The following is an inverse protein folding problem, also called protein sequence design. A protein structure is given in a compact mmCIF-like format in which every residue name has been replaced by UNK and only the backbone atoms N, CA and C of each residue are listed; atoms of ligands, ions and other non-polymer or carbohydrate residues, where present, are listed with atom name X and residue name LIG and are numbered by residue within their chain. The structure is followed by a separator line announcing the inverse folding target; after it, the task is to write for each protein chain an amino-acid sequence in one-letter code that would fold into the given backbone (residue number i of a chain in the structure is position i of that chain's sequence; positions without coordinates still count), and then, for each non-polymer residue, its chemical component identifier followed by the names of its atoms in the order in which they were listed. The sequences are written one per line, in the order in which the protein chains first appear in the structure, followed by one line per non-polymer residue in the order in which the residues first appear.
data_IF_197061635975
#
_entry.id   IF_197061635975
#
_cell.length_a   1.000
_cell.length_b   1.000
_cell.length_c   1.000
_cell.angle_alpha   90.00
_cell.angle_beta   90.00
_cell.angle_gamma   90.00
#
_symmetry.space_group_name_H-M   'P 1'
#
loop_
_entity.id
_entity.type
_entity.pdbx_description
1 polymer ?
#
# COMPACT_ATOMS: atom_id res chain seq x y z
N UNK A 1 2.80 7.11 -11.55
CA UNK A 1 2.75 5.83 -12.40
C UNK A 1 1.40 5.15 -12.47
N UNK A 2 1.12 4.51 -13.74
CA UNK A 2 -0.52 4.01 -13.86
C UNK A 2 -0.60 2.69 -13.11
N UNK A 3 0.50 1.83 -12.84
CA UNK A 3 0.49 0.43 -11.81
C UNK A 3 0.71 0.57 -10.61
N UNK A 4 1.57 1.90 -10.35
CA UNK A 4 1.48 2.17 -8.60
C UNK A 4 0.12 2.90 -7.92
N UNK A 5 -0.35 3.38 -8.91
CA UNK A 5 -2.00 4.17 -8.67
C UNK A 5 -3.12 2.53 -8.91
N UNK A 6 -2.70 1.73 -9.73
CA UNK A 6 -4.08 0.88 -9.53
C UNK A 6 -3.59 -0.12 -8.58
N UNK A 7 -2.51 -0.67 -8.12
CA UNK A 7 -2.17 -1.27 -6.97
C UNK A 7 -2.23 -0.73 -5.63
N UNK A 8 -2.50 0.64 -5.45
CA UNK A 8 -2.86 1.32 -4.13
C UNK A 8 -4.15 1.08 -4.55
N UNK A 9 -5.11 1.38 -5.64
CA UNK A 9 -6.56 1.40 -5.35
C UNK A 9 -7.07 -0.33 -5.03
N UNK A 10 -6.22 -1.21 -5.75
CA UNK A 10 -6.53 -2.73 -5.26
C UNK A 10 -6.30 -2.95 -3.85
N UNK A 11 -5.28 -2.33 -3.36
CA UNK A 11 -4.66 -2.31 -1.83
C UNK A 11 -6.03 -2.09 -0.71
N UNK A 12 -5.89 -0.41 -1.34
CA UNK A 12 -7.23 0.03 -0.27
C UNK A 12 -8.73 -0.61 -0.47
N UNK A 13 -8.68 -1.79 -1.12
CA UNK A 13 -9.88 -2.01 -1.70
C UNK A 13 -10.27 -3.89 -1.04
N UNK A 14 -9.41 -4.08 -1.07
CA UNK A 14 -8.67 -5.85 -0.10
C UNK A 14 -9.16 -5.96 0.88
N UNK A 15 -10.10 -7.35 0.56
CA UNK A 15 -10.52 -7.71 1.73
C UNK A 15 -9.66 -9.13 2.45
N UNK A 16 -8.84 -9.55 1.62
CA UNK A 16 -7.88 -10.83 1.66
C UNK A 16 -6.11 -10.46 2.17
N UNK A 17 -6.38 -10.54 3.41
CA UNK A 17 -5.16 -10.08 3.94
C UNK A 17 -3.74 -10.76 3.56
N UNK A 18 -4.16 -11.70 3.01
CA UNK A 18 -2.54 -12.52 2.29
C UNK A 18 -2.35 -11.61 0.87
N UNK A 19 -3.90 -11.23 0.14
CA UNK A 19 -3.33 -10.03 -1.01
C UNK A 19 -3.46 -9.05 -0.62
N UNK A 20 -3.17 -8.39 0.34
CA UNK A 20 -3.02 -6.76 0.75
C UNK A 20 -1.95 -7.08 1.23
N UNK A 21 -1.43 -7.89 1.78
CA UNK A 21 0.07 -7.88 2.54
C UNK A 21 0.63 -8.10 1.02
N UNK A 22 0.55 -9.05 0.06
CA UNK A 22 1.51 -8.84 -1.44
C UNK A 22 0.94 -8.00 -2.20
N UNK A 23 0.19 -6.44 -2.30
CA UNK A 23 0.00 -5.63 -2.78
C UNK A 23 0.83 -4.65 -2.29
N UNK A 24 0.65 -4.75 -0.60
CA UNK A 24 1.38 -2.93 -0.27
C UNK A 24 3.06 -3.87 0.13
N UNK A 25 3.66 -4.93 0.00
CA UNK A 25 4.86 -5.74 -0.20
C UNK A 25 5.22 -4.55 -1.91
N UNK A 26 4.43 -5.22 -2.89
CA UNK A 26 4.63 -4.70 -3.94
C UNK A 26 4.80 -3.04 -3.96
N UNK A 27 4.11 -2.03 -3.32
CA UNK A 27 4.42 -0.80 -3.46
C UNK A 27 6.05 -0.82 -2.62
N UNK A 28 6.48 -1.77 -1.27
CA UNK A 28 7.45 -1.19 -1.04
C UNK A 28 8.42 -1.29 -1.76
N UNK A 29 8.27 -2.57 -2.63
CA UNK A 29 9.47 -3.05 -3.98
C UNK A 29 9.51 -1.83 -4.80
N UNK A 30 8.27 -0.89 -5.59
CA UNK A 30 8.02 -0.10 -5.89
C UNK A 30 9.38 1.37 -5.58
N UNK A 31 8.34 1.37 -4.07
CA UNK A 31 9.22 2.78 -3.29
C UNK A 31 10.72 2.73 -3.23
N UNK A 32 11.23 1.18 -3.39
CA UNK A 32 12.85 0.79 -2.86
C UNK A 32 13.66 1.56 -4.36
N UNK A 33 12.75 0.92 -5.41
CA UNK A 33 13.18 1.71 -6.72
C UNK A 33 13.32 3.14 -7.32
N UNK A 34 12.70 3.64 -6.58
CA UNK A 34 12.35 5.13 -6.93
C UNK A 34 11.50 5.35 -7.79
N UNK A 35 10.16 4.53 -8.29
CA UNK A 35 9.46 4.25 -9.39
C UNK A 35 8.23 4.71 -8.69
N UNK A 36 7.99 5.19 -6.81
CA UNK A 36 6.49 5.42 -6.33
C UNK A 36 6.63 6.96 -6.12
N UNK A 37 5.79 7.42 -6.94
CA UNK A 37 5.33 8.82 -6.37
C UNK A 37 4.04 9.01 -5.45
N UNK A 38 4.40 10.05 -4.18
CA UNK A 38 3.54 10.14 -2.95
C UNK A 38 2.06 9.93 -3.31
N UNK A 39 2.16 10.68 -4.74
CA UNK A 39 0.50 11.57 -5.24
C UNK A 39 -0.13 9.34 -5.47
N UNK A 40 0.51 8.28 -5.83
CA UNK A 40 0.06 7.06 -6.02
C UNK A 40 -0.65 6.53 -4.97
N UNK A 41 -0.34 7.35 -3.61
CA UNK A 41 -0.44 6.12 -2.41
C UNK A 41 -1.78 7.57 -1.90
N UNK A 42 -1.94 8.21 -2.55
CA UNK A 42 -3.20 8.78 -1.69
C UNK A 42 -4.62 7.76 -1.16
N UNK A 43 -4.55 6.45 -1.85
CA UNK A 43 -5.55 5.79 -1.55
C UNK A 43 -5.68 4.95 -0.19
N UNK A 44 -3.98 4.77 -0.03
CA UNK A 44 -3.94 3.77 0.92
C UNK A 44 -3.99 4.77 2.36
N UNK A 45 -4.97 5.92 2.34
CA UNK A 45 -5.41 6.81 3.56
C UNK A 45 -6.39 6.07 3.97
N UNK A 46 -7.31 5.67 3.12
CA UNK A 46 -8.78 5.39 3.25
C UNK A 46 -8.86 4.09 3.97
N UNK A 47 -7.78 3.58 4.35
CA UNK A 47 -7.50 1.73 4.98
C UNK A 47 -7.89 2.13 6.52
N UNK A 48 -8.57 1.10 6.96
CA UNK A 48 -9.19 1.86 8.32
C UNK A 48 -7.89 0.56 9.54
N UNK A 49 -6.53 1.45 9.65
CA UNK A 49 -5.67 0.70 10.46
C UNK A 49 -5.74 -0.29 11.71
N UNK A 50 -7.09 -0.01 12.24
CA UNK A 50 -7.74 -0.33 13.15
C UNK A 50 -8.64 -2.08 12.83
N UNK A 51 -8.57 -2.11 11.38
CA UNK A 51 -9.36 -3.50 11.20
C UNK A 51 -7.90 -4.16 10.49
N UNK A 52 -6.86 -3.83 10.79
CA UNK A 52 -5.62 -4.75 9.87
C UNK A 52 -4.92 -5.44 10.94
N UNK A 53 -4.17 -6.51 10.67
CA UNK A 53 -2.77 -6.82 11.30
C UNK A 53 -2.01 -6.06 11.48
N UNK A 54 -1.24 -5.81 13.10
CA UNK A 54 -0.02 -5.43 13.03
C UNK A 54 1.30 -5.48 12.39
N UNK A 55 1.27 -6.40 11.46
CA UNK A 55 2.42 -6.48 10.18
C UNK A 55 1.70 -5.98 9.10
N UNK A 56 0.98 -5.70 9.03
CA UNK A 56 0.13 -5.15 7.84
C UNK A 56 0.08 -3.57 7.84
N UNK A 57 0.06 -2.95 8.89
CA UNK A 57 0.07 -1.51 9.66
C UNK A 57 1.47 -1.10 9.25
N UNK A 58 2.68 -1.61 9.75
CA UNK A 58 3.72 -1.48 9.82
C UNK A 58 4.04 -1.07 7.95
N UNK A 59 3.71 -2.09 7.37
CA UNK A 59 3.69 -1.93 6.03
C UNK A 59 3.16 -0.31 5.41
N UNK A 60 1.56 -0.66 5.92
CA UNK A 60 1.56 0.84 5.46
C UNK A 60 2.04 2.46 6.01
N UNK A 61 2.34 2.48 6.98
CA UNK A 61 2.89 3.31 7.74
C UNK A 61 4.58 4.04 6.48
N UNK A 62 5.07 2.40 6.42
CA UNK A 62 6.37 2.65 5.62
C UNK A 62 6.27 3.76 4.43
N UNK A 63 4.50 3.05 4.01
CA UNK A 63 4.76 3.48 2.45
C UNK A 63 3.83 5.17 2.81
N UNK A 64 3.26 5.74 3.77
CA UNK A 64 2.73 6.61 4.17
C UNK A 64 4.10 7.27 4.47
N UNK A 65 5.11 7.26 4.78
CA UNK A 65 6.16 7.96 5.35
C UNK A 65 7.29 8.18 4.08
N UNK A 66 7.51 7.60 2.65
CA UNK A 66 8.23 7.86 1.65
C UNK A 66 7.88 9.45 0.93
#
# INVERSE_FOLDING_TARGET
MLLAGALSIAAACEQDPAALESQLNALLELGSSGMLEAASLERLRDIDKGSLPGNLVEYLDDLLEL
#
